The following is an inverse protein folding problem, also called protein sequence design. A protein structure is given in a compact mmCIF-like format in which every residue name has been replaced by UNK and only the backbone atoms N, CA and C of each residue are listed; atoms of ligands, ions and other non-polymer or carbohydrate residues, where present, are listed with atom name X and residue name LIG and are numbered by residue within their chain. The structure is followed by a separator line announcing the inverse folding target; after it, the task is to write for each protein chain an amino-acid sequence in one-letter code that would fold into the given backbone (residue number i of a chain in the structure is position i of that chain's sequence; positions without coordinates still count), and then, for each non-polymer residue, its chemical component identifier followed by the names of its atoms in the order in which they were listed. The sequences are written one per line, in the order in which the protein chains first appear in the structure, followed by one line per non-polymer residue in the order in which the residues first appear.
data_IF_150276628300
#
_entry.id   IF_150276628300
#
_cell.length_a   1.000
_cell.length_b   1.000
_cell.length_c   1.000
_cell.angle_alpha   90.00
_cell.angle_beta   90.00
_cell.angle_gamma   90.00
#
_symmetry.space_group_name_H-M   'P 1'
#
loop_
_entity.id
_entity.type
_entity.pdbx_description
1 polymer ?
#
# COMPACT_ATOMS: atom_id res chain seq x y z
N UNK A 1 -1.88 -16.75 10.23
CA UNK A 1 -0.54 -16.04 9.48
C UNK A 1 -0.35 -15.39 8.59
N UNK A 2 -1.45 -14.99 8.05
CA UNK A 2 -2.13 -13.77 6.81
C UNK A 2 -2.09 -12.48 7.82
N UNK A 3 -2.98 -12.72 8.67
CA UNK A 3 -3.46 -11.52 9.54
C UNK A 3 -1.77 -10.68 10.31
N UNK A 4 -0.57 -11.45 10.75
CA UNK A 4 0.36 -11.19 11.03
C UNK A 4 1.33 -10.36 10.34
N UNK A 5 1.41 -10.74 8.71
CA UNK A 5 1.90 -10.19 7.82
C UNK A 5 0.91 -8.89 7.13
N UNK A 6 -0.08 -8.62 7.32
CA UNK A 6 -0.65 -7.50 6.99
C UNK A 6 -0.69 -6.73 7.91
N UNK A 7 -0.40 -6.61 9.49
CA UNK A 7 0.12 -6.10 10.28
C UNK A 7 1.54 -5.08 10.12
N UNK A 8 2.24 -6.60 9.69
CA UNK A 8 4.03 -6.40 9.75
C UNK A 8 3.83 -5.30 8.11
N UNK A 9 3.06 -5.49 7.17
CA UNK A 9 3.39 -4.64 6.02
C UNK A 9 2.62 -3.25 6.36
N UNK A 10 2.27 -2.93 7.04
CA UNK A 10 1.47 -1.68 7.60
C UNK A 10 2.37 -1.28 8.04
N UNK A 11 3.07 -1.45 9.22
CA UNK A 11 3.89 -1.22 10.58
C UNK A 11 5.14 -0.54 9.72
N UNK A 12 5.21 -1.36 8.21
CA UNK A 12 7.08 -1.13 7.63
C UNK A 12 6.35 0.35 6.73
N UNK A 13 5.40 0.27 6.60
CA UNK A 13 4.86 1.58 5.55
C UNK A 13 4.84 2.79 6.72
N UNK A 14 4.45 2.66 8.09
CA UNK A 14 4.55 3.88 8.99
C UNK A 14 6.19 3.71 9.22
N UNK A 15 7.19 3.30 9.52
CA UNK A 15 8.09 2.84 9.96
C UNK A 15 9.20 3.72 8.76
N UNK A 16 8.94 3.44 7.49
CA UNK A 16 9.50 4.11 6.50
C UNK A 16 9.33 5.00 6.13
N UNK A 17 8.05 5.56 6.09
CA UNK A 17 7.36 7.73 6.04
C UNK A 17 8.33 8.25 7.20
N UNK A 18 8.65 7.32 8.43
CA UNK A 18 9.57 8.28 9.05
C UNK A 18 8.78 9.68 9.36
N UNK A 19 7.34 9.74 9.77
CA UNK A 19 6.51 10.48 9.46
C UNK A 19 5.87 11.62 9.03
N UNK A 20 6.84 11.85 7.71
CA UNK A 20 6.01 11.87 6.68
C UNK A 20 4.79 11.89 6.29
N UNK A 21 4.09 12.78 5.70
CA UNK A 21 3.09 12.69 4.82
C UNK A 21 3.15 11.76 4.17
N UNK A 22 2.44 10.41 3.85
CA UNK A 22 1.96 9.39 2.38
C UNK A 22 0.75 9.35 1.51
N UNK A 23 0.75 9.22 0.68
CA UNK A 23 -0.35 8.37 0.44
C UNK A 23 -0.48 6.94 0.40
N UNK A 24 -1.49 6.21 0.20
CA UNK A 24 -1.25 4.66 -0.01
C UNK A 24 -2.80 4.33 -0.74
N UNK A 25 -2.12 3.41 -2.14
CA UNK A 25 -2.90 2.87 -2.92
C UNK A 25 -3.08 1.23 -2.65
N UNK A 26 -4.20 0.91 -2.58
CA UNK A 26 -4.05 -1.06 -2.25
C UNK A 26 -4.97 -1.88 -3.33
N UNK A 27 -4.53 -2.80 -3.38
CA UNK A 27 -5.47 -4.28 -4.20
C UNK A 27 -4.97 -5.42 -3.21
N UNK A 28 -6.87 -5.68 -3.48
CA UNK A 28 -6.57 -7.20 -2.80
C UNK A 28 -7.73 -7.55 -3.54
N UNK A 29 -7.54 -9.16 -3.86
CA UNK A 29 -8.59 -9.37 -4.50
C UNK A 29 -10.01 -9.52 -3.78
N UNK A 30 -11.40 -9.50 -4.74
CA UNK A 30 -12.70 -9.21 -4.02
C UNK A 30 -13.37 -9.65 -3.33
N UNK A 31 -12.44 -10.91 -2.12
CA UNK A 31 -12.98 -11.54 -0.84
C UNK A 31 -13.37 -10.50 0.24
N UNK A 32 -12.40 -9.58 0.12
CA UNK A 32 -13.12 -8.60 1.69
C UNK A 32 -12.68 -7.32 1.09
N UNK A 33 -13.31 -6.75 0.79
CA UNK A 33 -13.54 -5.17 0.16
C UNK A 33 -13.19 -4.15 1.07
N UNK A 34 -12.11 -3.46 0.85
CA UNK A 34 -11.74 -2.27 2.31
C UNK A 34 -10.80 -2.73 3.57
N UNK A 35 -10.56 -3.96 3.56
CA UNK A 35 -9.50 -4.70 4.73
C UNK A 35 -8.49 -3.87 4.82
N UNK A 36 -7.45 -3.04 4.13
CA UNK A 36 -6.75 -2.23 4.06
C UNK A 36 -6.74 -1.00 4.56
N UNK A 37 -7.99 -0.26 4.42
CA UNK A 37 -8.66 0.84 4.94
C UNK A 37 -8.63 0.85 5.69
N UNK A 38 -9.81 -0.18 6.53
CA UNK A 38 -9.82 -0.27 7.76
C UNK A 38 -8.56 -0.56 8.54
N UNK A 39 -7.70 -1.18 8.41
CA UNK A 39 -5.90 -1.49 9.38
C UNK A 39 -5.79 -0.09 9.30
N UNK A 40 -5.55 0.37 8.60
CA UNK A 40 -5.12 1.78 8.23
C UNK A 40 -5.33 2.97 9.09
N UNK A 41 -7.21 3.03 8.97
CA UNK A 41 -7.89 3.75 10.13
C UNK A 41 -7.30 3.53 11.94
N UNK A 42 -7.99 1.84 11.99
CA UNK A 42 -7.49 1.56 13.02
C UNK A 42 -5.94 1.86 14.10
N UNK A 43 -4.77 0.96 13.10
CA UNK A 43 -3.20 1.07 13.65
C UNK A 43 -2.85 3.23 13.28
N UNK A 44 -3.54 3.72 11.91
CA UNK A 44 -3.57 4.99 12.25
C UNK A 44 -3.31 5.69 13.52
N UNK A 45 -4.84 5.52 13.72
CA UNK A 45 -5.48 6.31 14.88
C UNK A 45 -4.67 5.42 16.29
N UNK A 46 -4.63 4.48 16.79
CA UNK A 46 -4.23 4.04 17.51
C UNK A 46 -3.13 3.66 18.25
N UNK A 47 -2.22 3.56 17.34
CA UNK A 47 -0.61 3.27 17.49
C UNK A 47 0.15 4.35 16.79
N UNK A 48 -0.10 5.15 15.27
CA UNK A 48 1.03 5.68 14.64
C UNK A 48 0.47 7.04 14.89
N UNK A 49 -0.72 7.85 15.23
CA UNK A 49 -1.46 8.88 14.88
C UNK A 49 -1.31 9.91 14.13
N UNK A 50 -1.49 9.24 12.80
CA UNK A 50 -1.33 9.61 11.62
C UNK A 50 -1.75 8.89 10.98
N UNK A 51 -2.87 9.42 9.87
CA UNK A 51 -3.32 8.37 8.76
C UNK A 51 -2.62 8.90 7.46
N UNK A 52 -2.76 7.79 6.41
CA UNK A 52 -2.43 8.24 5.12
C UNK A 52 -3.53 9.68 4.26
N UNK A 53 -2.55 10.68 3.62
CA UNK A 53 -3.50 11.46 3.41
C UNK A 53 -4.19 11.01 1.86
N UNK A 54 -5.62 11.94 1.72
CA UNK A 54 -6.35 11.55 0.45
C UNK A 54 -5.76 12.92 -0.60
N UNK A 55 -5.10 13.91 -0.52
CA UNK A 55 -4.26 14.40 -1.40
C UNK A 55 -3.36 13.99 -2.00
N UNK A 56 -3.39 13.72 -3.33
CA UNK A 56 -1.80 13.23 -4.03
C UNK A 56 -0.63 14.20 -3.80
N UNK A 57 0.46 13.53 -2.53
CA UNK A 57 1.31 14.07 -2.53
C UNK A 57 2.74 13.49 -3.27
N UNK A 58 3.89 13.51 -2.88
CA UNK A 58 5.25 12.75 -3.43
C UNK A 58 5.08 11.02 -2.76
N UNK A 59 5.24 11.41 -1.97
CA UNK A 59 5.39 10.22 -1.26
C UNK A 59 4.26 8.78 -1.18
N UNK A 60 4.12 7.93 -2.20
CA UNK A 60 3.35 6.77 -2.16
C UNK A 60 3.52 5.66 -1.84
N UNK A 61 2.72 4.97 -1.29
CA UNK A 61 3.17 3.40 -0.90
C UNK A 61 1.81 2.70 -2.09
N UNK A 62 2.31 1.87 -2.42
CA UNK A 62 1.60 1.07 -2.71
C UNK A 62 1.67 -1.02 -1.97
N UNK A 63 0.21 -1.43 -1.72
CA UNK A 63 0.38 -2.76 -1.12
C UNK A 63 -0.69 -3.09 -1.70
N UNK A 64 -0.10 -4.59 -2.27
CA UNK A 64 -0.62 -5.14 -2.71
C UNK A 64 -0.91 -7.18 -2.49
N UNK A 65 -1.41 -7.63 -2.38
CA UNK A 65 -1.64 -9.24 -2.30
C UNK A 65 -1.39 -10.01 -3.51
N UNK A 66 -0.87 -11.39 -3.61
CA UNK A 66 -1.10 -11.98 -5.02
C UNK A 66 -2.45 -12.50 -5.23
N UNK A 67 -2.45 -12.56 -6.35
CA UNK A 67 -4.22 -13.02 -6.87
C UNK A 67 -3.91 -14.27 -7.86
N UNK A 68 -3.30 -15.57 -7.69
CA UNK A 68 -3.20 -16.67 -8.39
C UNK A 68 -4.16 -17.20 -9.13
N UNK A 69 -5.44 -17.00 -8.59
CA UNK A 69 -6.67 -17.39 -9.59
C UNK A 69 -6.85 -16.61 -10.49
N UNK A 70 -6.58 -14.56 -10.19
CA UNK A 70 -7.08 -13.81 -10.67
C UNK A 70 -5.51 -13.07 -11.36
N UNK A 71 -4.49 -13.36 -12.14
CA UNK A 71 -3.16 -12.65 -12.24
C UNK A 71 -3.72 -11.41 -13.05
N UNK A 72 -4.31 -11.56 -13.60
CA UNK A 72 -4.52 -10.19 -14.86
C UNK A 72 -5.12 -9.50 -14.06
N UNK A 73 -5.99 -9.33 -13.07
CA UNK A 73 -6.21 -8.39 -12.19
C UNK A 73 -5.36 -7.73 -11.76
N UNK A 74 -4.25 -8.20 -11.14
CA UNK A 74 -3.02 -8.15 -10.21
C UNK A 74 -2.21 -6.85 -11.30
N UNK A 75 -2.10 -7.87 -12.74
CA UNK A 75 -1.05 -7.25 -13.89
C UNK A 75 -1.76 -5.77 -13.60
N UNK A 76 -3.18 -5.74 -14.28
CA UNK A 76 -3.66 -4.77 -14.77
C UNK A 76 -3.82 -3.42 -14.16
N UNK A 77 -3.73 -4.15 -12.45
CA UNK A 77 -3.65 -3.34 -11.77
C UNK A 77 -2.62 -2.36 -11.35
N UNK A 78 -1.29 -3.47 -11.73
CA UNK A 78 0.65 -2.88 -11.20
C UNK A 78 0.81 -2.20 -12.59
N UNK A 79 0.28 -2.48 -13.75
CA UNK A 79 0.46 -1.82 -15.21
C UNK A 79 0.24 -0.26 -15.07
N UNK A 80 -1.38 0.42 -14.67
CA UNK A 80 -1.90 1.33 -13.83
C UNK A 80 -0.67 2.32 -13.40
N UNK A 81 -0.12 1.26 -11.81
CA UNK A 81 0.66 2.36 -10.87
C UNK A 81 1.99 2.62 -12.05
N UNK A 82 2.10 1.88 -12.50
CA UNK A 82 3.50 2.45 -13.32
C UNK A 82 3.35 3.91 -14.12
N UNK A 83 2.69 4.07 -14.15
CA UNK A 83 1.80 5.95 -14.87
C UNK A 83 1.61 6.86 -13.40
N UNK A 84 1.39 6.43 -12.59
CA UNK A 84 1.38 6.76 -11.16
C UNK A 84 2.66 7.30 -10.40
N UNK A 85 3.24 6.64 -10.14
CA UNK A 85 4.21 6.26 -9.65
C UNK A 85 6.14 5.45 -9.94
N UNK A 86 7.03 5.78 -9.65
CA UNK A 86 8.24 4.81 -10.05
C UNK A 86 8.79 4.55 -8.43
N UNK A 87 8.74 3.07 -8.16
CA UNK A 87 9.00 2.33 -7.60
C UNK A 87 10.72 2.69 -6.65
N UNK A 88 10.91 3.22 -5.62
CA UNK A 88 12.02 3.30 -4.61
C UNK A 88 12.23 1.78 -4.41
N UNK A 89 11.40 1.40 -3.58
CA UNK A 89 11.90 0.41 -2.35
C UNK A 89 10.71 -0.61 -2.96
N UNK A 90 10.81 -1.88 -2.76
CA UNK A 90 9.84 -2.67 -2.47
C UNK A 90 10.02 -3.93 -1.58
N UNK A 91 9.25 -4.60 -0.52
CA UNK A 91 9.34 -5.43 0.46
C UNK A 91 8.04 -6.35 0.87
N UNK A 92 8.42 -7.81 0.69
CA UNK A 92 7.71 -8.80 0.84
C UNK A 92 7.12 -9.52 2.09
N UNK A 93 6.10 -9.45 2.64
CA UNK A 93 5.37 -10.47 3.69
C UNK A 93 4.42 -11.26 3.46
N UNK A 94 5.16 -12.22 3.45
CA UNK A 94 4.41 -13.52 2.61
C UNK A 94 3.92 -13.34 1.13
N UNK A 95 2.68 -12.67 1.37
CA UNK A 95 1.75 -12.86 0.02
C UNK A 95 1.63 -11.48 0.07
N UNK A 96 1.83 -10.84 0.69
CA UNK A 96 1.59 -8.99 0.31
C UNK A 96 3.02 -8.71 0.30
N UNK A 97 3.26 -7.54 -1.02
CA UNK A 97 4.24 -6.80 -1.31
C UNK A 97 3.43 -5.33 -1.34
N UNK A 98 5.11 -4.87 -0.41
CA UNK A 98 4.79 -3.18 -0.41
C UNK A 98 5.82 -2.84 -0.47
N UNK A 99 5.38 -1.34 -1.53
CA UNK A 99 6.20 -1.06 -2.79
C UNK A 99 6.28 0.63 -1.76
N UNK A 100 7.48 1.49 -2.12
CA UNK A 100 7.55 2.77 -1.79
C UNK A 100 7.89 3.46 -3.53
N UNK A 101 7.10 4.16 -3.31
CA UNK A 101 6.65 5.01 -4.74
C UNK A 101 6.89 6.41 -4.94
N UNK A 102 7.85 7.00 -5.94
CA UNK A 102 7.92 8.45 -6.18
C UNK A 102 6.89 8.91 -7.13
N UNK A 103 5.92 9.31 -6.61
CA UNK A 103 4.29 9.56 -7.47
C UNK A 103 4.98 11.01 -8.86
N UNK A 104 4.52 10.46 -10.07
CA UNK A 104 4.91 11.41 -11.10
C UNK A 104 3.52 12.11 -10.92
N UNK A 105 4.00 13.63 -11.02
CA UNK A 105 3.34 14.77 -11.78
C UNK A 105 3.90 15.27 -13.15
N UNK A 106 2.86 15.05 -13.48
CA UNK A 106 2.74 15.50 -15.07
C UNK A 106 2.15 17.13 -14.98
N UNK A 107 3.52 17.48 -15.43
CA UNK A 107 3.16 19.03 -15.82
C UNK A 107 2.60 19.36 -16.91
#
# INVERSE_FOLDING_TARGET
IAYSNQLAAIDWIYNFSNGRDFNVDEYVPPVIPYAYQYLFEWLGTQKYQRLPLDKNIPLLYTLYEADPDHPERLQAWLDRQKGIGTVLKEQRFGGIVVQERQRIFKK
#
